data_IF_886438246650
#
_entry.id   IF_886438246650
#
_cell.length_a   1.000
_cell.length_b   1.000
_cell.length_c   1.000
_cell.angle_alpha   90.00
_cell.angle_beta   90.00
_cell.angle_gamma   90.00
#
_symmetry.space_group_name_H-M   'P 1'
#
loop_
_entity.id
_entity.type
_entity.pdbx_description
1 polymer ?
#
# COMPACT_ATOMS: atom_id res chain seq x y z
N UNK A 1 -13.43 -3.49 19.62
CA UNK A 1 -14.84 -3.98 19.03
C UNK A 1 -15.08 -2.90 18.35
N UNK A 2 -15.78 -3.26 16.63
CA UNK A 2 -16.39 -1.81 16.65
C UNK A 2 -17.26 -1.19 17.00
N UNK A 3 -17.56 -0.03 16.37
CA UNK A 3 -18.99 0.38 16.90
C UNK A 3 -19.79 -0.11 16.49
N UNK A 4 -19.93 -1.29 15.54
CA UNK A 4 -20.95 -2.30 14.67
C UNK A 4 -20.86 -3.40 15.64
N UNK A 5 -20.09 -3.60 16.43
CA UNK A 5 -20.11 -4.76 17.34
C UNK A 5 -19.26 -6.02 16.90
N UNK A 6 -18.31 -5.79 15.48
CA UNK A 6 -17.85 -6.69 14.84
C UNK A 6 -15.97 -7.02 15.86
N UNK A 7 -16.38 -8.25 16.41
CA UNK A 7 -14.74 -8.39 17.11
C UNK A 7 -13.38 -8.78 15.61
N UNK A 8 -12.75 -8.23 16.10
CA UNK A 8 -11.00 -9.00 15.23
C UNK A 8 -11.22 -10.22 15.27
N UNK A 9 -10.91 -11.06 16.48
CA UNK A 9 -10.97 -12.20 16.45
C UNK A 9 -11.64 -13.21 15.65
N UNK A 10 -13.03 -12.66 15.54
CA UNK A 10 -13.79 -13.92 15.03
C UNK A 10 -13.40 -13.39 13.52
N UNK A 11 -13.50 -12.30 12.60
CA UNK A 11 -12.98 -12.37 11.46
C UNK A 11 -11.73 -12.80 10.67
N UNK A 12 -10.48 -12.62 11.72
CA UNK A 12 -9.66 -12.77 11.50
C UNK A 12 -9.22 -14.48 11.73
N UNK A 13 -10.06 -15.46 12.42
CA UNK A 13 -10.39 -16.28 12.14
C UNK A 13 -11.19 -17.05 10.86
N UNK A 14 -11.84 -16.34 10.71
CA UNK A 14 -12.47 -16.99 8.96
C UNK A 14 -11.50 -16.81 8.43
N UNK A 15 -10.69 -15.20 8.51
CA UNK A 15 -9.80 -15.12 7.09
C UNK A 15 -8.64 -16.07 6.90
N UNK A 16 -8.18 -16.50 8.20
CA UNK A 16 -7.04 -17.99 8.46
C UNK A 16 -7.52 -19.09 7.96
N UNK A 17 -8.69 -19.50 8.80
CA UNK A 17 -9.35 -20.91 7.98
C UNK A 17 -9.19 -20.78 6.19
N UNK A 18 -10.40 -19.76 6.00
CA UNK A 18 -9.71 -19.79 4.66
C UNK A 18 -9.07 -19.35 3.66
N UNK A 19 -7.54 -19.05 4.53
CA UNK A 19 -6.56 -18.96 3.98
C UNK A 19 -5.11 -20.54 3.69
N UNK A 20 -6.00 -21.25 4.87
CA UNK A 20 -5.40 -22.37 5.14
C UNK A 20 -6.38 -23.03 4.04
N UNK A 21 -7.11 -23.24 3.74
CA UNK A 21 -7.67 -24.05 2.69
C UNK A 21 -7.17 -23.62 1.24
N UNK A 22 -7.26 -22.13 0.91
CA UNK A 22 -6.18 -21.87 -0.35
C UNK A 22 -4.89 -22.18 -0.58
N UNK A 23 -4.15 -22.30 0.60
CA UNK A 23 -2.39 -22.83 0.28
C UNK A 23 -2.83 -24.48 0.49
N UNK A 24 -3.45 -24.96 0.99
CA UNK A 24 -3.65 -26.50 0.66
C UNK A 24 -4.20 -27.07 -0.45
N UNK A 25 -5.25 -26.40 -0.89
CA UNK A 25 -5.80 -25.96 -2.48
C UNK A 25 -4.50 -26.48 -3.78
N UNK A 26 -3.59 -24.86 -3.28
CA UNK A 26 -2.74 -24.97 -4.18
C UNK A 26 -1.18 -26.07 -3.74
N UNK A 27 -1.74 -27.39 -3.31
CA UNK A 27 -0.30 -28.33 -2.87
C UNK A 27 0.04 -27.60 -2.10
N UNK A 28 0.43 -26.81 -1.12
CA UNK A 28 1.19 -25.82 -0.18
C UNK A 28 0.89 -26.37 1.50
N UNK A 29 1.72 -26.79 1.98
CA UNK A 29 1.77 -27.15 2.79
C UNK A 29 1.42 -26.09 4.19
N UNK A 30 0.03 -25.93 4.85
CA UNK A 30 0.15 -24.90 5.39
C UNK A 30 -0.41 -25.89 7.14
N UNK A 31 -0.12 -24.79 7.87
CA UNK A 31 -0.80 -25.01 9.37
C UNK A 31 -1.94 -24.13 10.26
N UNK A 32 -2.61 -23.90 10.34
CA UNK A 32 -3.12 -23.60 11.34
C UNK A 32 -2.99 -23.22 13.14
N UNK A 33 -2.73 -22.20 13.86
CA UNK A 33 -2.12 -22.03 15.16
C UNK A 33 -3.28 -21.87 15.66
N UNK A 34 -4.21 -21.24 15.32
CA UNK A 34 -5.22 -21.09 15.77
C UNK A 34 -6.89 -21.26 15.09
N UNK A 35 -7.41 -22.80 15.26
CA UNK A 35 -8.19 -23.23 14.29
C UNK A 35 -9.68 -22.60 14.96
N UNK A 36 -9.77 -22.54 16.67
CA UNK A 36 -11.14 -22.68 16.89
C UNK A 36 -11.09 -21.06 17.91
N UNK A 37 -12.26 -20.45 18.14
CA UNK A 37 -12.62 -19.35 19.35
C UNK A 37 -11.23 -19.90 20.21
N UNK A 38 -10.47 -19.95 20.34
CA UNK A 38 -9.66 -19.90 21.78
C UNK A 38 -8.78 -18.83 21.59
N UNK A 39 -8.13 -18.70 23.09
CA UNK A 39 -7.49 -17.24 23.57
C UNK A 39 -5.64 -18.42 23.33
N UNK A 40 -4.71 -18.34 23.04
CA UNK A 40 -3.57 -18.54 22.98
C UNK A 40 -2.64 -17.64 23.52
N UNK A 41 -2.14 -17.55 24.27
CA UNK A 41 -0.29 -17.29 25.13
C UNK A 41 0.58 -16.81 23.92
N UNK A 42 1.11 -15.64 23.70
CA UNK A 42 2.33 -15.71 23.19
C UNK A 42 3.01 -16.57 23.28
N UNK A 43 3.87 -17.12 23.98
CA UNK A 43 4.52 -18.12 24.27
C UNK A 43 4.18 -19.22 23.37
N UNK A 44 2.79 -20.03 23.86
CA UNK A 44 2.35 -20.86 23.27
C UNK A 44 1.66 -20.64 21.48
N UNK A 45 1.56 -19.64 20.97
CA UNK A 45 1.55 -19.39 19.33
C UNK A 45 2.86 -20.02 18.72
N UNK A 46 4.55 -19.23 19.72
CA UNK A 46 5.51 -19.34 19.28
C UNK A 46 6.06 -20.82 19.08
N UNK A 47 5.36 -21.38 19.89
CA UNK A 47 5.59 -23.05 20.19
C UNK A 47 4.88 -23.83 19.39
N UNK A 48 3.70 -23.53 19.04
CA UNK A 48 2.99 -24.03 18.03
C UNK A 48 3.17 -23.80 16.68
N UNK A 49 4.13 -22.47 16.11
CA UNK A 49 4.52 -22.18 14.93
C UNK A 49 5.80 -22.74 15.02
N UNK A 50 7.03 -23.05 16.13
CA UNK A 50 7.95 -23.99 15.37
C UNK A 50 7.48 -25.24 15.52
N UNK A 51 6.75 -25.95 16.16
CA UNK A 51 6.36 -27.21 16.04
C UNK A 51 6.05 -27.56 14.99
N UNK A 52 5.40 -26.70 14.01
CA UNK A 52 5.04 -27.40 12.91
C UNK A 52 5.92 -27.28 11.40
N UNK A 53 7.01 -26.64 11.99
CA UNK A 53 7.57 -26.60 10.45
C UNK A 53 9.37 -26.12 10.58
N UNK A 54 9.57 -26.03 12.02
CA UNK A 54 10.44 -25.28 12.56
C UNK A 54 11.06 -24.01 12.24
N UNK A 55 12.21 -23.70 12.19
CA UNK A 55 12.89 -22.45 12.06
C UNK A 55 14.04 -22.69 10.87
N UNK A 56 13.44 -22.48 9.54
CA UNK A 56 13.52 -22.40 8.25
C UNK A 56 13.28 -21.58 7.34
N UNK A 57 14.05 -21.03 6.75
CA UNK A 57 14.17 -19.88 5.66
C UNK A 57 12.69 -19.89 4.63
N UNK A 58 12.42 -21.21 4.56
CA UNK A 58 11.17 -21.20 3.50
C UNK A 58 10.27 -21.22 4.02
N UNK A 59 10.00 -21.30 5.69
CA UNK A 59 8.63 -20.91 6.35
C UNK A 59 8.20 -19.25 6.81
N UNK A 60 7.11 -18.85 5.81
CA UNK A 60 5.99 -17.82 6.20
C UNK A 60 5.14 -18.31 7.35
N UNK A 61 5.65 -17.27 8.21
CA UNK A 61 4.43 -16.88 9.43
C UNK A 61 3.53 -15.68 9.17
N UNK A 62 2.06 -16.14 8.59
CA UNK A 62 0.82 -15.18 8.45
C UNK A 62 0.32 -14.73 9.80
N UNK A 63 0.57 -13.35 10.23
CA UNK A 63 -0.17 -12.97 11.07
C UNK A 63 -1.01 -12.21 10.87
N UNK A 64 -2.73 -12.37 10.73
CA UNK A 64 -3.98 -12.04 9.95
C UNK A 64 -4.45 -10.96 11.62
N UNK A 65 -4.69 -9.71 10.86
CA UNK A 65 -5.09 -8.43 11.92
C UNK A 65 -6.07 -7.46 11.25
N UNK A 66 -6.69 -7.04 11.87
CA UNK A 66 -7.66 -6.11 11.44
C UNK A 66 -7.02 -4.52 12.36
N UNK A 67 -6.49 -3.68 12.05
CA UNK A 67 -5.94 -2.46 12.65
C UNK A 67 -6.97 -1.08 13.46
N UNK A 68 -6.76 -0.58 14.25
CA UNK A 68 -7.56 0.25 15.25
C UNK A 68 -6.95 1.35 15.04
N UNK A 69 -7.66 2.33 14.62
CA UNK A 69 -6.67 4.01 14.52
C UNK A 69 -6.89 3.97 16.31
N UNK A 70 -8.31 3.69 17.08
CA UNK A 70 -8.22 4.45 17.70
C UNK A 70 -8.72 6.23 18.13
N UNK A 71 -8.85 6.96 19.07
CA UNK A 71 -9.12 8.30 18.83
C UNK A 71 -8.09 9.29 18.17
N UNK A 72 -6.65 8.32 18.04
CA UNK A 72 -5.63 9.05 17.73
C UNK A 72 -5.51 9.34 15.87
N UNK A 73 -6.24 9.18 15.08
CA UNK A 73 -6.05 9.26 13.64
C UNK A 73 -7.22 9.11 13.15
N UNK A 74 -7.89 10.24 12.69
CA UNK A 74 -9.42 10.43 12.31
C UNK A 74 -9.22 9.75 10.94
N UNK A 75 -9.83 9.17 10.34
CA UNK A 75 -9.97 8.55 9.08
C UNK A 75 -9.06 7.93 8.59
N UNK A 76 -8.26 7.19 9.30
CA UNK A 76 -7.41 6.35 9.04
C UNK A 76 -7.99 4.51 7.90
N UNK A 77 -7.52 4.55 6.92
CA UNK A 77 -7.95 3.81 5.98
C UNK A 77 -6.94 3.10 5.45
N UNK A 78 -7.18 1.49 4.86
CA UNK A 78 -6.61 0.81 3.83
C UNK A 78 -5.12 -0.52 4.77
N UNK A 79 -4.73 -1.17 3.44
CA UNK A 79 -4.14 -2.02 4.63
C UNK A 79 -2.51 -1.75 4.90
N UNK A 80 -2.30 -2.61 5.75
CA UNK A 80 -1.05 -2.25 6.05
C UNK A 80 -0.30 -3.83 5.80
N UNK A 81 1.15 -3.62 5.66
CA UNK A 81 2.19 -5.16 5.91
C UNK A 81 3.35 -4.41 6.93
N UNK A 82 3.33 -5.51 8.25
CA UNK A 82 4.62 -5.79 8.55
C UNK A 82 5.28 -6.14 9.12
N UNK A 83 6.65 -6.38 8.51
CA UNK A 83 8.09 -7.53 8.25
C UNK A 83 9.05 -7.23 9.37
N UNK A 84 9.64 -9.06 9.50
CA UNK A 84 10.64 -8.26 10.03
C UNK A 84 11.74 -7.92 9.88
N UNK A 85 12.77 -7.43 10.89
CA UNK A 85 13.94 -7.18 10.61
C UNK A 85 15.12 -7.83 9.96
N UNK A 86 14.85 -8.91 10.06
CA UNK A 86 16.12 -9.76 9.24
C UNK A 86 15.80 -10.07 8.21
N UNK A 87 14.35 -9.65 7.45
CA UNK A 87 13.82 -10.29 6.48
C UNK A 87 14.03 -8.98 5.51
N UNK A 88 13.72 -9.00 3.79
CA UNK A 88 13.90 -7.89 3.01
C UNK A 88 12.34 -7.43 3.05
N UNK A 89 11.83 -6.67 2.28
CA UNK A 89 10.49 -6.03 2.62
C UNK A 89 9.80 -6.56 0.66
N UNK A 90 10.45 -7.82 0.45
CA UNK A 90 9.77 -8.28 -1.17
C UNK A 90 8.16 -8.27 -0.74
N UNK A 91 8.21 -10.00 0.44
CA UNK A 91 6.99 -10.20 0.72
C UNK A 91 6.19 -9.40 1.34
N UNK A 92 6.34 -8.47 2.08
CA UNK A 92 5.54 -7.42 2.44
C UNK A 92 5.03 -6.53 1.08
N UNK A 93 6.11 -6.31 0.51
CA UNK A 93 5.65 -5.31 -0.63
C UNK A 93 4.24 -6.09 -2.19
N UNK A 94 4.83 -7.24 -2.27
CA UNK A 94 3.70 -8.33 -2.54
C UNK A 94 2.66 -8.18 -1.97
N UNK A 95 2.58 -8.48 -0.88
CA UNK A 95 1.05 -8.67 -0.02
C UNK A 95 0.31 -7.25 -0.31
N UNK A 96 0.96 -6.44 -0.11
CA UNK A 96 0.28 -5.04 -0.15
C UNK A 96 0.20 -4.68 -1.98
N UNK A 97 0.62 -5.43 -2.44
CA UNK A 97 0.51 -4.54 -3.59
C UNK A 97 -0.79 -5.63 -4.52
N UNK A 98 -0.45 -6.69 -4.15
CA UNK A 98 -1.81 -7.81 -4.34
C UNK A 98 -3.38 -7.43 -4.02
N UNK A 99 -3.13 -6.60 -2.34
CA UNK A 99 -4.07 -6.11 -2.00
C UNK A 99 -5.12 -5.14 -2.32
N UNK A 100 -3.90 -3.98 -2.66
CA UNK A 100 -4.51 -3.33 -3.79
C UNK A 100 -5.28 -3.48 -5.13
N UNK A 101 -4.37 -4.14 -5.63
CA UNK A 101 -5.04 -4.97 -7.11
C UNK A 101 -6.66 -6.14 -6.66
N UNK A 102 -6.66 -6.31 -5.65
CA UNK A 102 -7.95 -6.97 -5.61
C UNK A 102 -9.22 -5.71 -4.70
N UNK A 103 -8.41 -4.42 -4.77
CA UNK A 103 -9.14 -3.24 -4.19
C UNK A 103 -9.41 -2.63 -2.97
N UNK A 104 -8.21 -3.12 -2.48
CA UNK A 104 -7.99 -2.91 -0.96
C UNK A 104 -7.34 -1.18 -0.81
N UNK A 105 -7.65 -0.40 -0.35
CA UNK A 105 -6.89 1.16 -0.24
C UNK A 105 -5.46 0.17 0.25
N UNK A 106 -3.56 0.99 -0.47
CA UNK A 106 -2.94 0.69 0.09
C UNK A 106 -2.20 1.39 1.40
N UNK A 107 -1.70 1.63 2.16
CA UNK A 107 -1.05 2.65 2.77
C UNK A 107 0.60 2.42 3.14
N UNK A 108 1.02 1.41 3.69
CA UNK A 108 2.20 1.03 3.82
C UNK A 108 2.92 -0.34 3.85
N UNK A 109 3.83 -0.76 3.84
CA UNK A 109 4.45 -1.76 4.61
C UNK A 109 5.91 -1.24 5.34
N UNK A 110 6.33 -1.72 6.16
CA UNK A 110 7.22 -1.16 7.40
C UNK A 110 7.59 -2.22 8.27
N UNK A 111 9.03 -2.28 8.72
CA UNK A 111 9.29 -3.14 9.85
C UNK A 111 9.14 -1.60 11.05
N UNK A 112 9.13 -2.39 12.27
CA UNK A 112 8.84 -1.98 13.56
C UNK A 112 9.14 -1.90 14.73
N UNK A 113 10.76 -1.24 14.93
CA UNK A 113 11.58 -1.63 16.16
C UNK A 113 10.93 -1.26 17.37
N UNK A 114 11.38 -2.16 18.24
CA UNK A 114 10.82 -2.20 19.93
C UNK A 114 11.98 -0.49 20.12
N UNK A 115 10.96 0.03 20.73
CA UNK A 115 11.54 1.16 21.42
C UNK A 115 12.64 1.06 22.42
N UNK A 116 12.49 0.26 23.45
CA UNK A 116 13.42 0.04 24.89
C UNK A 116 14.62 -0.64 24.01
N UNK A 117 14.67 -1.42 22.62
CA UNK A 117 15.82 -1.41 21.87
C UNK A 117 16.17 -2.28 20.28
N UNK A 118 16.32 -1.04 19.79
CA UNK A 118 15.77 -0.72 18.37
C UNK A 118 16.99 -1.57 17.90
N UNK A 119 17.59 -2.47 18.12
CA UNK A 119 18.32 -3.77 17.39
C UNK A 119 17.03 -5.03 17.72
N UNK A 120 15.83 -5.38 17.81
CA UNK A 120 15.01 -5.73 18.15
C UNK A 120 13.12 -5.28 17.28
N UNK A 121 12.89 -6.65 17.12
CA UNK A 121 11.43 -6.49 16.52
C UNK A 121 10.75 -5.71 17.57
N UNK A 122 9.43 -4.74 16.96
CA UNK A 122 8.65 -4.49 18.41
C UNK A 122 7.64 -6.04 18.72
N UNK A 123 7.09 -6.77 17.95
CA UNK A 123 6.18 -7.82 17.95
C UNK A 123 6.60 -8.91 17.98
N UNK A 124 6.27 -9.77 19.19
CA UNK A 124 7.04 -11.10 19.69
C UNK A 124 6.88 -12.34 18.32
N UNK A 125 6.05 -12.13 17.31
CA UNK A 125 5.91 -13.15 16.21
C UNK A 125 7.37 -12.68 15.64
N UNK A 126 7.36 -11.26 15.11
CA UNK A 126 8.81 -11.10 14.41
C UNK A 126 10.18 -11.69 15.28
N UNK A 127 9.83 -11.57 16.94
CA UNK A 127 11.01 -11.61 17.86
C UNK A 127 11.45 -13.18 17.62
N UNK A 128 10.38 -14.19 18.17
CA UNK A 128 10.41 -15.22 18.40
C UNK A 128 9.80 -16.35 18.22
N UNK A 129 9.83 -16.32 16.91
CA UNK A 129 9.25 -17.15 15.33
C UNK A 129 10.41 -17.51 15.01
N UNK A 130 11.86 -17.83 15.67
CA UNK A 130 13.13 -18.33 14.87
C UNK A 130 13.86 -17.17 14.26
N UNK A 131 15.07 -17.28 13.79
CA UNK A 131 16.24 -16.38 12.99
C UNK A 131 15.83 -16.30 11.84
N UNK A 132 15.58 -17.91 11.13
CA UNK A 132 15.39 -18.07 9.65
C UNK A 132 13.79 -17.67 9.20
N UNK A 133 13.10 -17.71 9.94
CA UNK A 133 11.36 -17.68 9.17
C UNK A 133 11.36 -15.94 8.61
N UNK A 134 10.22 -16.34 7.67
CA UNK A 134 9.63 -15.10 7.21
C UNK A 134 8.20 -14.70 8.23
N UNK A 135 8.15 -14.15 8.75
CA UNK A 135 6.92 -13.73 9.68
C UNK A 135 6.72 -11.99 8.92
N UNK A 136 5.21 -12.04 8.75
CA UNK A 136 4.61 -10.82 8.67
C UNK A 136 3.52 -10.91 8.95
N UNK A 137 3.32 -9.41 9.27
CA UNK A 137 1.46 -9.26 10.21
C UNK A 137 0.67 -8.61 9.11
N UNK A 138 -0.37 -8.96 8.72
CA UNK A 138 -0.85 -8.61 7.47
C UNK A 138 -2.30 -8.10 8.23
N UNK A 139 -2.26 -6.44 8.52
CA UNK A 139 -3.54 -5.88 8.77
C UNK A 139 -4.35 -5.55 7.62
N UNK A 140 -5.42 -5.96 7.33
CA UNK A 140 -6.42 -5.89 6.03
C UNK A 140 -7.07 -4.10 6.32
N UNK A 141 -6.88 -3.50 6.76
CA UNK A 141 -7.76 -2.34 7.13
C UNK A 141 -7.97 -1.87 8.73
N UNK A 142 -8.82 -0.44 8.92
CA UNK A 142 -9.04 -0.31 9.75
C UNK A 142 -11.02 -1.12 10.75
N UNK A 143 -10.63 -1.75 12.01
CA UNK A 143 -11.80 -2.00 12.14
C UNK A 143 -12.88 -1.10 12.39
N UNK A 144 -12.71 0.47 13.29
CA UNK A 144 -12.83 1.48 13.12
C UNK A 144 -13.59 2.61 12.17
N UNK A 145 -12.69 1.66 10.94
CA UNK A 145 -13.12 2.59 10.04
C UNK A 145 -14.15 1.81 8.78
N UNK A 146 -15.05 2.25 8.70
CA UNK A 146 -16.90 2.11 8.25
C UNK A 146 -16.10 1.45 6.79
N UNK A 147 -15.71 2.14 6.40
CA UNK A 147 -15.40 1.88 4.62
C UNK A 147 -14.50 0.12 4.65
N UNK A 148 -13.71 1.08 5.48
CA UNK A 148 -12.56 -0.42 5.31
C UNK A 148 -13.24 -1.89 6.16
N UNK A 149 -13.98 -1.81 7.08
CA UNK A 149 -14.83 -3.23 7.58
C UNK A 149 -15.79 -3.61 6.84
N UNK A 150 -16.44 -2.64 6.02
CA UNK A 150 -17.22 -2.69 4.83
C UNK A 150 -16.89 -3.61 4.02
N UNK A 151 -15.53 -3.00 3.09
CA UNK A 151 -14.81 -4.11 2.35
C UNK A 151 -14.17 -5.23 2.39
N UNK A 152 -13.70 -5.11 3.90
CA UNK A 152 -13.07 -6.43 4.47
C UNK A 152 -14.49 -7.47 4.84
N UNK A 153 -15.50 -7.21 5.22
CA UNK A 153 -16.71 -8.30 5.57
C UNK A 153 -16.92 -8.73 4.26
N UNK A 154 -17.26 -7.70 3.46
CA UNK A 154 -17.35 -8.41 1.98
C UNK A 154 -16.62 -9.14 0.89
N UNK A 155 -15.36 -8.75 1.18
CA UNK A 155 -14.23 -9.33 0.11
C UNK A 155 -13.18 -10.06 0.83
N UNK A 156 -13.49 -10.32 2.26
CA UNK A 156 -12.39 -10.93 2.55
C UNK A 156 -11.67 -12.18 1.73
N UNK A 157 -12.38 -13.05 1.14
CA UNK A 157 -11.85 -14.19 0.57
C UNK A 157 -11.13 -13.80 -0.58
N UNK A 158 -11.64 -12.28 -1.58
CA UNK A 158 -10.66 -12.31 -3.10
C UNK A 158 -9.71 -11.24 -1.79
N UNK A 159 -9.60 -10.83 -0.75
CA UNK A 159 -7.99 -10.30 -0.60
C UNK A 159 -7.17 -11.58 0.06
N UNK A 160 -7.43 -12.53 0.73
CA UNK A 160 -6.78 -13.89 0.94
C UNK A 160 -6.22 -14.54 -0.29
N UNK A 161 -7.17 -14.67 -1.49
CA UNK A 161 -6.69 -15.24 -2.51
C UNK A 161 -5.32 -14.20 -2.95
N UNK A 162 -5.64 -12.85 -3.02
CA UNK A 162 -4.40 -12.16 -3.46
C UNK A 162 -3.22 -12.41 -2.50
N UNK A 163 -3.72 -12.59 -1.06
CA UNK A 163 -1.91 -12.47 -0.20
C UNK A 163 -1.45 -14.01 -0.56
N UNK A 164 -2.38 -15.19 -0.65
CA UNK A 164 -2.12 -16.59 -0.80
C UNK A 164 -0.83 -16.39 -2.28
N UNK A 165 -1.42 -15.66 -3.06
CA UNK A 165 -0.73 -15.56 -4.67
C UNK A 165 0.65 -14.26 -4.62
N UNK A 166 0.52 -13.74 -3.98
CA UNK A 166 1.67 -13.24 -3.09
C UNK A 166 2.77 -13.24 -2.42
N UNK A 167 2.27 -14.48 -2.30
CA UNK A 167 2.82 -15.55 -1.18
C UNK A 167 4.07 -16.74 -2.15
N UNK A 168 2.92 -17.09 -2.70
CA UNK A 168 3.53 -18.06 -4.12
C UNK A 168 4.83 -17.58 -4.92
N UNK A 169 4.25 -16.31 -5.84
CA UNK A 169 5.13 -15.25 -6.46
C UNK A 169 6.47 -14.97 -5.75
N UNK A 170 6.21 -14.41 -4.26
CA UNK A 170 7.26 -13.84 -3.85
C UNK A 170 8.33 -15.33 -3.32
N UNK A 171 7.45 -16.77 -3.58
CA UNK A 171 8.38 -17.87 -3.14
C UNK A 171 9.27 -18.48 -4.73
N UNK A 172 8.63 -18.21 -5.52
CA UNK A 172 9.28 -18.40 -6.81
C UNK A 172 9.99 -17.26 -7.09
N UNK A 173 10.43 -16.16 -6.67
CA UNK A 173 11.27 -15.12 -7.18
C UNK A 173 10.76 -14.00 -7.41
N UNK A 174 9.40 -13.90 -8.19
CA UNK A 174 8.34 -12.96 -8.51
C UNK A 174 8.39 -12.24 -7.70
N UNK A 175 7.64 -11.15 -8.84
CA UNK A 175 7.13 -9.78 -8.13
C UNK A 175 5.64 -9.15 -8.48
N UNK A 176 4.76 -9.27 -7.38
CA UNK A 176 3.61 -8.47 -7.73
C UNK A 176 3.30 -7.55 -8.87
N UNK A 177 3.11 -7.09 -9.87
CA UNK A 177 3.18 -5.98 -10.63
C UNK A 177 1.54 -5.03 -10.15
N UNK A 178 1.86 -4.06 -10.17
CA UNK A 178 0.15 -3.35 -10.15
C UNK A 178 -0.55 -3.49 -11.43
N UNK A 179 -1.87 -3.92 -10.34
CA UNK A 179 -2.66 -4.24 -11.89
C UNK A 179 -2.76 -3.44 -12.80
N UNK A 180 -2.93 -3.50 -13.98
CA UNK A 180 -3.57 -2.34 -15.44
C UNK A 180 -4.84 -1.70 -15.18
N UNK A 181 -5.61 -1.99 -13.87
CA UNK A 181 -6.71 -1.62 -13.23
C UNK A 181 -6.46 -0.60 -12.32
N UNK A 182 -5.00 -0.17 -12.63
CA UNK A 182 -4.26 0.63 -11.15
C UNK A 182 -3.13 1.03 -11.13
N UNK A 183 -2.51 1.66 -12.59
CA UNK A 183 -1.49 2.40 -12.57
C UNK A 183 -1.10 3.49 -11.29
N UNK A 184 -2.58 3.65 -11.05
CA UNK A 184 -2.63 4.83 -9.89
C UNK A 184 -2.53 4.68 -8.46
N UNK A 185 -0.83 4.01 -8.16
CA UNK A 185 -0.33 3.76 -7.01
C UNK A 185 1.70 3.62 -6.96
N UNK A 186 2.06 5.01 -6.35
CA UNK A 186 3.17 4.89 -5.94
C UNK A 186 3.89 4.84 -4.65
N UNK A 187 5.11 4.24 -4.59
CA UNK A 187 5.48 3.54 -3.52
C UNK A 187 6.65 4.99 -3.16
N UNK A 188 6.88 5.42 -1.92
CA UNK A 188 7.39 6.87 -1.98
C UNK A 188 9.39 5.98 -1.66
N UNK A 189 10.42 6.28 -2.30
CA UNK A 189 11.30 5.99 -2.60
C UNK A 189 12.27 7.05 -1.58
N UNK A 190 13.44 6.57 -1.10
CA UNK A 190 14.57 7.53 -0.74
C UNK A 190 14.75 8.61 -2.14
N UNK A 191 14.91 9.37 -1.37
CA UNK A 191 15.07 11.16 -2.66
C UNK A 191 14.04 11.35 -3.03
N UNK A 192 12.41 10.87 -2.80
CA UNK A 192 11.21 11.16 -3.28
C UNK A 192 11.13 12.43 -2.59
N UNK A 193 10.10 13.62 -3.36
CA UNK A 193 9.60 14.36 -3.04
C UNK A 193 7.75 14.49 -3.98
N UNK A 194 6.69 15.18 -2.96
CA UNK A 194 5.15 15.27 -3.85
C UNK A 194 5.77 15.88 -4.93
N UNK A 195 6.20 16.65 -5.44
CA UNK A 195 7.01 17.68 -6.39
C UNK A 195 7.52 16.23 -7.25
N UNK A 196 8.70 15.51 -7.06
CA UNK A 196 9.35 14.43 -8.10
C UNK A 196 7.93 13.44 -8.08
N UNK A 197 7.33 12.87 -7.56
CA UNK A 197 6.27 12.10 -7.87
C UNK A 197 5.03 12.33 -9.09
N UNK A 198 4.98 14.31 -8.38
CA UNK A 198 3.67 15.04 -9.28
C UNK A 198 4.13 14.68 -10.90
N UNK A 199 5.55 15.14 -10.92
CA UNK A 199 6.17 15.45 -12.07
C UNK A 199 6.34 14.71 -12.75
N UNK A 200 6.61 12.84 -12.07
CA UNK A 200 6.70 11.69 -12.79
C UNK A 200 5.57 11.37 -13.19
N UNK A 201 4.22 11.42 -13.03
CA UNK A 201 3.37 10.93 -13.06
C UNK A 201 2.01 11.84 -13.93
N UNK A 202 2.77 13.38 -14.35
CA UNK A 202 2.17 14.12 -15.15
C UNK A 202 0.85 14.65 -13.96
N UNK A 203 0.84 14.79 -13.30
CA UNK A 203 -0.39 15.42 -12.10
C UNK A 203 0.49 17.03 -11.28
N UNK A 204 -0.45 17.11 -10.49
CA UNK A 204 0.23 18.14 -9.24
C UNK A 204 0.00 18.11 -8.21
N UNK A 205 1.19 18.63 -7.15
CA UNK A 205 1.08 18.30 -6.04
C UNK A 205 -0.21 18.31 -5.21
N UNK A 206 -0.70 19.80 -5.75
CA UNK A 206 -2.05 19.60 -5.11
C UNK A 206 -3.04 18.51 -5.39
N UNK A 207 -3.02 18.05 -6.60
CA UNK A 207 -3.69 17.31 -6.70
C UNK A 207 -3.89 15.78 -6.00
N UNK A 208 -2.24 15.19 -6.26
CA UNK A 208 -1.90 14.38 -5.46
C UNK A 208 -1.77 14.70 -3.87
N UNK A 209 -1.99 15.50 -2.94
CA UNK A 209 -2.18 15.96 -1.63
C UNK A 209 -4.11 15.75 -1.40
N UNK A 210 -4.70 15.93 -2.45
CA UNK A 210 -6.63 16.05 -2.20
C UNK A 210 -6.47 14.83 -2.19
N UNK A 211 -6.37 13.90 -3.38
CA UNK A 211 -6.02 12.38 -3.64
C UNK A 211 -5.70 11.72 -2.51
N UNK A 212 -4.37 11.76 -1.70
CA UNK A 212 -4.09 11.46 -0.55
C UNK A 212 -4.14 11.93 1.06
N UNK A 213 -5.16 12.88 0.94
CA UNK A 213 -5.38 13.86 2.11
C UNK A 213 -4.63 14.01 3.01
N UNK A 214 -3.45 14.73 2.07
CA UNK A 214 -2.07 14.79 2.92
C UNK A 214 -2.38 16.20 3.40
N UNK A 215 -2.33 16.65 4.36
CA UNK A 215 -2.06 18.14 5.56
C UNK A 215 -0.78 18.39 5.15
N UNK A 216 0.33 17.78 4.75
CA UNK A 216 1.81 18.25 4.93
C UNK A 216 2.54 17.92 3.36
N UNK A 217 3.64 18.30 3.07
CA UNK A 217 5.00 17.99 1.86
C UNK A 217 5.14 16.39 2.14
N UNK A 218 5.10 16.50 3.48
CA UNK A 218 6.28 15.47 3.92
C UNK A 218 6.09 13.91 3.84
N UNK A 219 6.99 13.11 3.35
CA UNK A 219 6.78 11.70 2.92
C UNK A 219 7.33 11.01 3.68
N UNK A 220 6.77 9.33 3.56
CA UNK A 220 7.95 8.65 4.27
C UNK A 220 7.93 7.57 3.42
N UNK A 221 9.38 7.23 3.04
CA UNK A 221 9.93 6.00 2.41
C UNK A 221 9.32 5.12 2.85
N UNK A 222 8.45 4.49 1.75
CA UNK A 222 7.25 2.75 1.84
C UNK A 222 5.74 3.51 2.20
N UNK A 223 5.52 4.98 2.17
CA UNK A 223 4.42 5.23 1.89
C UNK A 223 3.76 5.18 0.59
N UNK A 224 2.95 4.74 0.70
CA UNK A 224 1.93 4.22 -1.11
C UNK A 224 1.02 5.62 -1.08
N UNK A 225 1.46 6.60 -2.27
CA UNK A 225 0.87 7.32 -3.01
C UNK A 225 -0.37 7.34 -3.89
N UNK A 226 -1.33 7.50 -3.95
CA UNK A 226 -2.42 7.20 -4.85
C UNK A 226 -1.72 8.27 -6.32
N UNK A 227 -1.96 7.66 -7.35
CA UNK A 227 -1.75 8.67 -8.35
C UNK A 227 -2.92 8.76 -9.72
N UNK A 228 -3.82 10.43 -9.94
CA UNK A 228 -4.88 10.13 -10.72
C UNK A 228 -4.56 9.33 -11.54
N UNK A 229 -5.56 8.88 -12.07
CA UNK A 229 -6.28 7.57 -13.41
C UNK A 229 -5.56 8.26 -14.66
N UNK A 230 -4.68 7.95 -15.86
CA UNK A 230 -4.62 8.71 -17.16
C UNK A 230 -6.01 8.46 -17.70
N UNK A 231 -7.24 8.02 -17.17
CA UNK A 231 -8.28 8.32 -17.59
C UNK A 231 -9.13 9.42 -18.53
N UNK A 232 -8.65 10.13 -18.10
CA UNK A 232 -9.37 11.63 -18.30
C UNK A 232 -8.38 12.83 -19.36
N UNK A 233 -8.49 12.35 -19.96
CA UNK A 233 -7.81 12.86 -21.55
C UNK A 233 -8.89 13.07 -22.95
N UNK A 234 -9.48 13.04 -23.11
CA UNK A 234 -10.60 13.37 -23.93
C UNK A 234 -11.36 14.75 -23.82
N UNK A 235 -10.46 15.79 -23.74
CA UNK A 235 -11.61 17.37 -23.87
C UNK A 235 -10.61 18.58 -24.28
N UNK A 236 -11.74 19.26 -25.02
CA UNK A 236 -11.19 20.55 -25.56
C UNK A 236 -9.72 21.05 -25.01
N UNK A 237 -9.32 21.52 -26.05
CA UNK A 237 -8.55 22.24 -25.70
C UNK A 237 -8.45 24.20 -26.09
N UNK A 238 -8.05 24.45 -24.48
CA UNK A 238 -7.89 25.95 -24.23
C UNK A 238 -6.77 26.50 -24.73
N UNK A 239 -6.67 27.24 -24.66
CA UNK A 239 -5.28 28.24 -25.45
C UNK A 239 -5.28 29.63 -24.51
N UNK A 240 -3.49 29.67 -24.77
CA UNK A 240 -2.85 30.80 -23.61
C UNK A 240 -1.86 31.31 -24.29
N UNK A 241 -1.55 32.86 -24.68
CA UNK A 241 -0.83 33.29 -25.40
C UNK A 241 0.20 33.98 -24.41
N UNK A 242 1.41 33.52 -24.23
CA UNK A 242 2.49 34.28 -23.38
C UNK A 242 2.92 35.71 -23.57
N UNK A 243 2.56 35.95 -22.46
CA UNK A 243 3.00 37.77 -22.17
C UNK A 243 4.80 37.54 -21.17
N UNK A 244 5.19 38.81 -21.39
CA UNK A 244 6.00 38.63 -20.98
C UNK A 244 6.82 38.65 -19.09
N UNK A 245 7.37 37.81 -18.92
CA UNK A 245 7.77 37.52 -17.77
C UNK A 245 7.42 35.60 -17.71
N UNK A 246 6.57 35.43 -18.51
CA UNK A 246 5.78 34.18 -18.28
C UNK A 246 6.82 32.55 -18.30
N UNK A 247 6.83 31.79 -17.99
CA UNK A 247 7.76 30.58 -18.18
C UNK A 247 6.70 29.75 -18.12
N UNK A 248 6.96 28.44 -18.24
CA UNK A 248 6.36 26.85 -18.65
C UNK A 248 5.95 26.87 -17.12
N UNK A 249 6.71 27.24 -16.53
CA UNK A 249 6.62 26.70 -15.22
C UNK A 249 5.04 27.68 -13.90
N UNK A 250 5.29 29.09 -14.27
CA UNK A 250 4.36 30.09 -13.89
C UNK A 250 2.98 29.77 -14.90
N UNK A 251 3.03 29.44 -16.15
CA UNK A 251 1.82 28.91 -16.40
C UNK A 251 1.02 27.48 -16.18
N UNK A 252 2.03 26.50 -16.22
CA UNK A 252 1.53 25.57 -15.54
C UNK A 252 1.14 25.22 -14.21
N UNK A 253 1.51 26.19 -13.24
CA UNK A 253 1.17 26.41 -12.03
C UNK A 253 -0.83 26.69 -11.95
N UNK A 254 -0.78 28.35 -12.92
CA UNK A 254 -1.68 28.99 -12.86
C UNK A 254 -3.07 28.19 -13.71
N UNK A 255 -3.21 27.09 -14.61
CA UNK A 255 -3.83 26.52 -15.01
C UNK A 255 -3.82 25.01 -14.88
N UNK A 256 -2.95 24.64 -13.16
CA UNK A 256 -3.26 23.18 -12.76
C UNK A 256 -2.94 22.24 -13.72
N UNK A 257 -1.76 22.45 -14.36
CA UNK A 257 -1.12 21.50 -14.88
C UNK A 257 0.39 21.40 -14.70
N UNK A 258 1.07 20.11 -15.27
CA UNK A 258 2.69 20.26 -15.59
C UNK A 258 3.43 20.67 -16.88
N UNK A 259 4.87 21.50 -16.28
CA UNK A 259 5.36 21.93 -17.47
C UNK A 259 5.84 20.81 -18.89
N UNK A 260 6.02 19.42 -18.36
CA UNK A 260 5.54 18.36 -18.74
C UNK A 260 4.68 18.21 -20.00
N UNK A 261 3.06 18.44 -19.82
CA UNK A 261 2.36 17.71 -19.95
C UNK A 261 1.82 19.22 -20.94
N UNK A 262 2.23 20.82 -20.79
CA UNK A 262 2.02 21.85 -21.54
C UNK A 262 3.56 21.81 -22.77
N UNK A 263 4.12 20.98 -22.45
CA UNK A 263 5.37 20.58 -23.45
C UNK A 263 4.88 19.52 -24.15
N UNK A 264 4.44 18.63 -23.89
CA UNK A 264 3.79 17.22 -24.44
C UNK A 264 2.45 17.44 -25.30
N UNK A 265 1.47 18.62 -24.83
CA UNK A 265 0.85 18.79 -25.54
C UNK A 265 0.94 20.39 -26.39
N UNK A 266 2.00 20.58 -26.83
CA UNK A 266 2.34 21.74 -27.56
C UNK A 266 3.50 21.41 -28.07
N UNK A 267 4.18 20.26 -28.57
CA UNK A 267 5.45 19.82 -28.73
C UNK A 267 6.62 20.29 -28.78
N UNK A 268 6.95 21.26 -27.77
CA UNK A 268 7.92 21.70 -27.11
C UNK A 268 9.25 21.15 -27.07
N UNK A 269 10.08 21.31 -27.28
CA UNK A 269 11.42 20.27 -27.22
C UNK A 269 12.52 20.97 -25.55
N UNK A 270 12.12 22.43 -25.53
CA UNK A 270 13.20 23.29 -24.61
C UNK A 270 12.20 24.10 -23.88
N UNK A 271 12.36 24.45 -22.86
CA UNK A 271 11.49 25.08 -21.75
C UNK A 271 11.31 26.84 -22.38
N UNK A 272 12.16 27.57 -23.35
CA UNK A 272 12.07 28.90 -23.87
C UNK A 272 10.66 28.76 -24.76
N UNK A 273 10.05 30.01 -24.19
CA UNK A 273 8.98 30.28 -24.69
C UNK A 273 9.20 31.98 -25.46
N UNK A 274 8.30 32.33 -26.88
CA UNK A 274 8.51 33.69 -26.77
C UNK A 274 6.95 34.03 -26.61
N UNK A 275 7.06 36.08 -26.59
CA UNK A 275 6.01 36.28 -25.79
C UNK A 275 4.84 36.36 -27.34
N UNK A 276 4.07 36.31 -26.98
CA UNK A 276 2.77 36.09 -27.89
C UNK A 276 2.26 34.38 -28.78
N UNK A 277 3.55 33.80 -28.14
CA UNK A 277 3.15 32.45 -28.69
C UNK A 277 1.92 31.97 -27.83
N UNK A 278 1.37 31.13 -28.85
CA UNK A 278 -0.42 30.42 -28.00
C UNK A 278 0.34 29.14 -27.61
N UNK A 279 -0.19 29.03 -26.25
CA UNK A 279 0.32 27.40 -26.01
C UNK A 279 -1.40 26.96 -25.85
N UNK A 280 -1.27 25.64 -25.98
CA UNK A 280 -2.57 24.51 -25.58
C UNK A 280 -2.66 24.31 -24.36
N UNK A 281 -3.95 24.46 -23.78
CA UNK A 281 -3.63 24.14 -22.43
C UNK A 281 -4.43 22.60 -21.93
N UNK A 282 -4.66 21.89 -21.07
CA UNK A 282 -5.08 21.11 -20.69
C UNK A 282 -6.67 21.70 -20.47
N UNK A 283 -7.88 20.41 -20.68
CA UNK A 283 -9.31 20.99 -20.13
C UNK A 283 -9.26 20.63 -18.41
N UNK A 284 -9.61 21.26 -17.87
CA UNK A 284 -10.14 21.51 -16.59
C UNK A 284 -11.40 20.50 -16.34
#
# INVERSE_FOLDING_TARGET
MSSSGVREKDLTLKIAQYMYEEFRKKGIDATLIRSADETISPTERVRRILAAYGDNPNVVVISNHINAAGSGIQGAEGAEVIYALRNNDNLARNILQSLGNAGQAMRKFYQRRLPSDTSKDYYFIHRDTGSRTQPVIVEYGFIDNPTDLNKIQNNYKKYVDAVVDAVITTASGGTVEPSPLGDNYYVVKSGDSLWSIANKYNTTVNELKTLNKLTSNNLTIGQIIEIPSNESNNQTTNTYTVKSGDSLWSIANRYNTTVNELKALNNLTTNNLSIGQILKLPSN
#
